data_IF_662662129670
#
_entry.id   IF_662662129670
#
_cell.length_a   1.000
_cell.length_b   1.000
_cell.length_c   1.000
_cell.angle_alpha   90.00
_cell.angle_beta   90.00
_cell.angle_gamma   90.00
#
_symmetry.space_group_name_H-M   'P 1'
#
loop_
_entity.id
_entity.type
_entity.pdbx_description
1 polymer ?
#
# COMPACT_ATOMS: atom_id res chain seq x y z
N UNK A 1 -0.45 -5.45 -6.43
CA UNK A 1 -1.62 -6.02 -5.70
C UNK A 1 -2.54 -5.42 -5.32
N UNK A 2 -2.78 -4.36 -5.51
CA UNK A 2 -3.97 -2.77 -5.31
C UNK A 2 -4.66 -3.39 -6.49
N UNK A 3 -3.86 -2.94 -7.92
CA UNK A 3 -4.78 -2.95 -9.05
C UNK A 3 -5.19 -4.65 -9.26
N UNK A 4 -4.68 -5.49 -8.44
CA UNK A 4 -5.69 -6.48 -8.38
C UNK A 4 -7.01 -7.05 -8.01
N UNK A 5 -6.85 -6.08 -6.63
CA UNK A 5 -8.19 -5.41 -5.62
C UNK A 5 -9.19 -5.10 -6.65
N UNK A 6 -8.30 -3.67 -7.06
CA UNK A 6 -9.38 -3.35 -8.01
C UNK A 6 -10.55 -3.77 -9.28
N UNK A 7 -9.81 -4.69 -9.97
CA UNK A 7 -9.64 -5.31 -10.87
C UNK A 7 -10.92 -6.52 -10.36
N UNK A 8 -10.93 -6.69 -9.34
CA UNK A 8 -11.63 -7.60 -8.76
C UNK A 8 -13.10 -7.07 -8.06
N UNK A 9 -13.19 -5.62 -7.74
CA UNK A 9 -14.26 -5.48 -7.44
C UNK A 9 -14.87 -4.25 -8.92
N UNK A 10 -14.28 -4.47 -10.07
CA UNK A 10 -14.66 -3.86 -11.17
C UNK A 10 -15.69 -5.12 -12.03
N UNK A 11 -15.32 -6.69 -11.51
CA UNK A 11 -15.64 -7.78 -11.93
C UNK A 11 -17.23 -7.78 -12.07
N UNK A 12 -18.05 -7.52 -13.00
CA UNK A 12 -19.96 -7.78 -12.87
C UNK A 12 -20.72 -8.32 -11.91
N UNK A 13 -19.98 -9.48 -11.56
CA UNK A 13 -20.22 -10.55 -10.27
C UNK A 13 -20.59 -9.79 -9.08
N UNK A 14 -19.22 -9.31 -9.19
CA UNK A 14 -19.08 -7.97 -7.62
C UNK A 14 -19.34 -6.77 -7.76
N UNK A 15 -19.22 -5.97 -8.72
CA UNK A 15 -19.65 -4.55 -8.78
C UNK A 15 -20.30 -3.80 -7.37
N UNK A 16 -19.10 -3.56 -7.27
CA UNK A 16 -18.30 -2.42 -5.78
C UNK A 16 -17.31 -1.15 -6.46
N UNK A 17 -18.26 -0.16 -7.20
CA UNK A 17 -17.31 0.89 -7.53
C UNK A 17 -16.58 1.92 -6.93
N UNK A 18 -17.51 1.77 -5.55
CA UNK A 18 -16.64 2.42 -4.55
C UNK A 18 -15.14 1.86 -4.08
N UNK A 19 -15.20 0.68 -4.03
CA UNK A 19 -14.00 -0.34 -3.77
C UNK A 19 -13.20 -0.27 -4.27
N UNK A 20 -13.45 -0.45 -5.66
CA UNK A 20 -12.50 -0.55 -6.95
C UNK A 20 -12.00 0.64 -7.12
N UNK A 21 -12.33 2.13 -7.42
CA UNK A 21 -12.07 3.50 -7.25
C UNK A 21 -10.93 3.35 -6.21
N UNK A 22 -11.10 3.25 -4.64
CA UNK A 22 -10.38 3.06 -3.87
C UNK A 22 -9.27 2.77 -4.20
N UNK A 23 -8.97 1.28 -4.27
CA UNK A 23 -8.09 0.14 -4.21
C UNK A 23 -7.09 0.64 -5.73
N UNK A 24 -7.85 1.19 -6.81
CA UNK A 24 -7.28 1.79 -8.07
C UNK A 24 -6.26 2.99 -7.55
N UNK A 25 -6.77 4.29 -6.76
CA UNK A 25 -6.34 4.91 -6.36
C UNK A 25 -4.80 4.79 -5.40
N UNK A 26 -5.26 3.86 -4.34
CA UNK A 26 -3.89 3.20 -4.02
C UNK A 26 -2.99 2.65 -4.60
N UNK A 27 -3.27 1.75 -5.92
CA UNK A 27 -2.78 1.11 -6.59
C UNK A 27 -1.74 2.37 -7.40
N UNK A 28 -2.18 3.97 -7.57
CA UNK A 28 -1.37 4.16 -8.41
C UNK A 28 -0.25 5.33 -7.56
N UNK A 29 -0.87 5.66 -5.84
CA UNK A 29 -0.19 5.95 -5.08
C UNK A 29 1.18 5.31 -4.79
N UNK A 30 1.08 3.78 -4.82
CA UNK A 30 2.13 3.04 -4.44
C UNK A 30 2.77 2.85 -5.99
N UNK A 31 2.36 3.25 -7.00
CA UNK A 31 3.35 3.51 -7.77
C UNK A 31 3.99 4.26 -7.67
N UNK A 32 3.55 5.77 -7.56
CA UNK A 32 4.26 6.80 -6.76
C UNK A 32 5.06 6.51 -5.84
N UNK A 33 5.47 6.32 -4.70
CA UNK A 33 5.97 5.69 -3.70
C UNK A 33 6.97 5.19 -4.45
N UNK A 34 7.13 4.20 -5.63
CA UNK A 34 8.05 3.63 -6.38
C UNK A 34 9.17 4.49 -7.02
N UNK A 35 8.41 5.45 -7.56
CA UNK A 35 8.68 6.85 -8.41
C UNK A 35 9.95 7.42 -7.45
N UNK A 36 9.47 7.87 -6.38
CA UNK A 36 10.02 8.46 -5.40
C UNK A 36 11.16 7.84 -4.99
N UNK A 37 11.00 6.84 -4.35
CA UNK A 37 12.35 6.13 -4.33
C UNK A 37 13.81 5.95 -5.14
N UNK A 38 12.98 5.72 -6.69
CA UNK A 38 14.16 5.93 -7.63
C UNK A 38 14.75 7.43 -7.87
N UNK A 39 13.65 7.90 -7.59
CA UNK A 39 14.15 10.05 -7.99
C UNK A 39 15.29 9.95 -6.78
N UNK A 40 15.18 9.11 -5.73
CA UNK A 40 16.04 9.43 -4.73
C UNK A 40 17.33 8.84 -4.96
N UNK A 41 17.07 7.61 -5.11
CA UNK A 41 18.73 6.76 -5.73
C UNK A 41 19.24 7.69 -6.95
N UNK A 42 18.65 8.09 -7.66
CA UNK A 42 18.97 8.96 -8.96
C UNK A 42 19.72 10.28 -8.40
N UNK A 43 19.12 10.73 -7.52
CA UNK A 43 19.69 12.29 -6.91
C UNK A 43 20.96 12.23 -6.12
N UNK A 44 21.20 10.46 -5.51
CA UNK A 44 22.27 10.02 -4.72
C UNK A 44 23.34 9.73 -5.66
N UNK A 45 23.21 9.50 -6.85
CA UNK A 45 24.21 9.28 -8.62
C UNK A 45 24.64 8.37 -8.38
N UNK A 46 23.47 7.27 -7.69
CA UNK A 46 23.04 5.76 -8.20
C UNK A 46 22.24 5.57 -9.20
N UNK A 47 21.98 4.17 -9.80
CA UNK A 47 21.27 3.83 -11.06
C UNK A 47 21.75 4.35 -12.70
N UNK A 48 23.27 5.07 -12.18
CA UNK A 48 23.74 5.55 -13.70
C UNK A 48 23.88 4.58 -14.64
N UNK A 49 24.16 3.46 -14.19
CA UNK A 49 24.29 1.83 -15.22
C UNK A 49 22.96 1.43 -15.48
N UNK A 50 23.75 0.46 -16.79
CA UNK A 50 22.15 -0.57 -17.11
C UNK A 50 21.39 -0.73 -15.98
N UNK A 51 20.24 -0.94 -15.97
CA UNK A 51 19.02 -0.77 -15.35
C UNK A 51 19.22 -2.45 -15.76
N UNK A 52 19.46 -2.92 -14.27
CA UNK A 52 18.62 -4.55 -14.36
C UNK A 52 16.91 -4.50 -13.98
N UNK A 53 16.54 -4.25 -14.81
CA UNK A 53 14.99 -3.74 -14.11
C UNK A 53 14.24 -5.36 -13.06
N UNK A 54 14.99 -6.55 -13.18
CA UNK A 54 14.76 -7.88 -12.64
C UNK A 54 15.34 -7.64 -11.33
N UNK A 55 16.17 -6.61 -10.65
CA UNK A 55 16.85 -6.49 -9.74
C UNK A 55 16.22 -5.17 -8.75
N UNK A 56 15.02 -4.36 -9.84
CA UNK A 56 14.56 -3.18 -9.30
C UNK A 56 12.94 -3.93 -8.51
N UNK A 57 12.43 -4.54 -9.37
CA UNK A 57 11.19 -5.21 -9.60
C UNK A 57 11.32 -6.44 -8.75
N UNK A 58 10.59 -6.93 -8.16
CA UNK A 58 10.78 -8.52 -7.62
C UNK A 58 9.78 -8.86 -7.32
N UNK A 59 9.46 -9.85 -8.02
CA UNK A 59 8.22 -10.87 -7.88
C UNK A 59 6.68 -9.52 -8.22
N UNK A 60 6.44 -9.19 -9.76
CA UNK A 60 5.26 -8.30 -9.67
C UNK A 60 3.85 -9.32 -9.57
N UNK A 61 4.07 -10.56 -9.15
CA UNK A 61 2.56 -10.73 -9.52
C UNK A 61 1.45 -10.65 -8.04
N UNK A 62 0.52 -10.25 -8.29
CA UNK A 62 0.14 -10.35 -6.46
C UNK A 62 -0.28 -11.53 -6.08
N UNK A 63 -0.17 -11.52 -4.50
CA UNK A 63 -0.66 -12.42 -3.81
C UNK A 63 -1.96 -13.46 -3.85
N UNK A 64 -2.79 -12.63 -4.10
CA UNK A 64 -4.21 -13.02 -4.02
C UNK A 64 -4.59 -11.81 -5.34
N UNK A 65 -6.11 -12.72 -5.53
CA UNK A 65 -6.74 -12.32 -6.79
C UNK A 65 -8.35 -12.27 -6.76
N UNK A 66 -8.55 -12.80 -5.84
CA UNK A 66 -10.20 -12.61 -5.22
C UNK A 66 -10.14 -12.56 -3.76
N UNK A 67 -11.41 -11.61 -3.19
CA UNK A 67 -11.66 -11.52 -1.67
C UNK A 67 -13.30 -12.00 -1.73
N UNK A 68 -13.51 -12.08 -0.62
CA UNK A 68 -14.86 -12.60 -0.11
C UNK A 68 -15.66 -11.39 0.08
N UNK A 69 -15.44 -10.58 0.55
CA UNK A 69 -15.78 -9.20 1.20
C UNK A 69 -15.12 -7.86 1.09
N UNK A 70 -15.38 -6.58 0.61
CA UNK A 70 -14.28 -5.58 1.20
C UNK A 70 -13.98 -5.59 2.72
N UNK A 71 -14.74 -6.01 3.54
CA UNK A 71 -13.91 -6.11 4.45
C UNK A 71 -12.70 -6.75 4.64
N UNK A 72 -12.63 -8.01 3.92
CA UNK A 72 -11.42 -9.08 3.52
C UNK A 72 -10.55 -8.52 2.90
N UNK A 73 -11.08 -7.52 1.69
CA UNK A 73 -9.65 -6.77 0.81
C UNK A 73 -9.14 -5.72 1.53
N UNK A 74 -9.84 -4.86 2.74
CA UNK A 74 -9.51 -3.92 3.99
C UNK A 74 -8.45 -4.92 4.18
N UNK A 75 -8.67 -5.79 5.05
CA UNK A 75 -7.66 -6.05 6.03
C UNK A 75 -6.41 -6.53 5.21
N UNK A 76 -6.66 -6.91 3.95
CA UNK A 76 -5.57 -7.54 3.09
C UNK A 76 -4.83 -6.40 2.57
N UNK A 77 -5.24 -5.65 2.97
CA UNK A 77 -4.73 -4.04 2.63
C UNK A 77 -3.69 -4.17 3.40
N UNK A 78 -4.40 -3.63 4.55
CA UNK A 78 -3.80 -3.60 6.05
C UNK A 78 -2.79 -4.23 6.37
N UNK A 79 -2.79 -5.74 6.86
CA UNK A 79 -1.75 -6.64 6.20
C UNK A 79 -0.59 -5.98 5.11
N UNK A 80 -1.01 -5.74 4.03
CA UNK A 80 0.11 -4.95 2.81
C UNK A 80 1.05 -4.07 4.14
N UNK A 81 0.19 -2.77 4.20
CA UNK A 81 0.37 -1.87 4.24
C UNK A 81 1.54 -1.72 5.85
N UNK A 82 1.40 -2.79 6.92
CA UNK A 82 1.68 -3.14 7.62
C UNK A 82 3.18 -3.79 7.41
N UNK A 83 3.10 -4.51 6.37
CA UNK A 83 4.43 -5.45 5.64
C UNK A 83 5.45 -4.37 5.25
N UNK A 84 4.72 -3.39 4.32
CA UNK A 84 5.59 -2.08 3.64
C UNK A 84 6.15 -1.37 5.04
N UNK A 85 5.48 -0.65 5.84
CA UNK A 85 6.13 -0.20 6.58
C UNK A 85 7.14 -0.71 7.58
N UNK A 86 7.25 -2.44 7.99
CA UNK A 86 8.36 -3.09 8.30
C UNK A 86 9.54 -2.71 7.66
N UNK A 87 9.03 -3.26 6.51
CA UNK A 87 10.71 -2.93 5.31
C UNK A 87 11.06 -1.79 5.32
N UNK A 88 10.21 -0.45 5.14
CA UNK A 88 10.78 0.76 5.24
C UNK A 88 11.33 1.14 6.48
N UNK A 89 11.54 0.54 7.76
CA UNK A 89 11.85 0.48 9.34
C UNK A 89 13.27 -0.22 9.19
N UNK A 90 13.35 -1.36 8.24
CA UNK A 90 14.14 -2.25 7.99
C UNK A 90 15.52 -1.01 7.30
N UNK A 91 15.34 -0.59 6.14
CA UNK A 91 16.22 0.32 5.52
C UNK A 91 16.40 1.32 6.37
N UNK A 92 15.67 1.77 7.11
CA UNK A 92 16.26 3.05 7.66
C UNK A 92 17.35 2.08 8.81
N UNK A 93 16.70 1.25 9.64
CA UNK A 93 17.74 0.34 10.50
C UNK A 93 19.16 0.01 9.89
N UNK A 94 19.08 -0.08 8.74
CA UNK A 94 20.18 -0.68 7.78
C UNK A 94 20.84 0.92 7.50
N UNK A 95 20.55 2.07 7.26
CA UNK A 95 20.98 3.13 6.82
C UNK A 95 21.76 3.82 7.79
N UNK A 96 21.00 4.01 9.14
CA UNK A 96 21.25 4.07 10.36
C UNK A 96 22.64 3.22 11.06
N UNK A 97 22.75 2.35 10.97
CA UNK A 97 23.49 1.01 11.38
C UNK A 97 24.47 2.17 12.23
N UNK A 98 24.90 2.02 13.47
CA UNK A 98 26.23 2.39 14.79
C UNK A 98 27.51 1.66 13.69
N UNK A 99 27.30 0.35 13.41
CA UNK A 99 28.81 -0.10 12.61
C UNK A 99 28.65 -0.01 11.56
N UNK A 100 27.97 0.73 10.52
CA UNK A 100 28.43 0.86 9.48
C UNK A 100 29.74 2.29 8.94
N UNK A 101 30.35 2.31 8.26
CA UNK A 101 31.36 3.24 8.42
C UNK A 101 30.56 4.93 7.45
N UNK A 102 29.14 4.62 6.95
CA UNK A 102 28.13 5.69 6.80
C UNK A 102 26.64 5.57 7.32
N UNK A 103 27.14 6.52 8.17
CA UNK A 103 25.32 7.10 8.38
C UNK A 103 24.86 7.43 7.35
N UNK A 104 23.77 7.04 6.39
CA UNK A 104 23.10 7.88 5.51
C UNK A 104 21.76 9.08 6.41
N UNK A 105 22.56 9.80 7.12
CA UNK A 105 21.55 10.52 7.98
C UNK A 105 20.16 11.14 7.05
N UNK A 106 20.40 11.84 5.90
CA UNK A 106 19.47 12.10 4.56
C UNK A 106 18.53 11.27 4.20
N UNK A 107 18.96 9.93 4.21
CA UNK A 107 18.33 8.86 3.51
C UNK A 107 17.06 8.50 4.71
N UNK A 108 17.41 8.54 6.06
CA UNK A 108 16.95 8.12 7.55
C UNK A 108 15.98 9.15 7.57
N UNK A 109 16.03 10.51 7.66
CA UNK A 109 15.33 11.39 7.79
C UNK A 109 13.93 11.52 6.82
N UNK A 110 14.59 11.33 5.50
CA UNK A 110 13.07 11.64 4.71
C UNK A 110 12.54 10.07 4.32
N UNK A 111 13.00 9.09 4.91
CA UNK A 111 12.36 8.25 5.12
C UNK A 111 11.02 8.22 6.03
N UNK A 112 11.65 8.60 7.46
CA UNK A 112 11.09 8.89 8.36
C UNK A 112 10.26 10.07 8.51
N UNK A 113 10.37 10.96 7.59
CA UNK A 113 9.59 12.12 7.65
C UNK A 113 8.17 12.01 6.51
N UNK A 114 8.61 11.58 5.57
CA UNK A 114 7.75 11.40 4.13
C UNK A 114 6.75 9.99 4.26
N UNK A 115 8.00 8.42 4.49
CA UNK A 115 7.20 7.64 3.95
C UNK A 115 6.56 7.19 5.42
N UNK A 116 7.43 7.09 6.46
CA UNK A 116 6.56 6.34 7.76
C UNK A 116 5.03 7.15 7.99
N UNK A 117 5.52 8.41 7.79
CA UNK A 117 4.28 8.65 8.42
C UNK A 117 2.66 8.94 7.11
N UNK A 118 3.16 9.18 5.86
CA UNK A 118 2.25 8.54 5.30
C UNK A 118 1.38 6.81 5.31
N UNK A 119 2.44 6.22 5.89
CA UNK A 119 2.23 4.82 6.05
C UNK A 119 1.62 4.76 7.43
N UNK A 120 1.56 5.64 8.55
CA UNK A 120 0.83 5.39 10.00
C UNK A 120 -0.53 5.73 9.51
N UNK A 121 -0.49 6.83 8.61
CA UNK A 121 -2.01 7.85 8.38
C UNK A 121 -2.69 6.55 7.26
N UNK A 122 -2.28 6.24 6.65
CA UNK A 122 -2.62 5.02 5.96
C UNK A 122 -3.08 3.78 6.87
N UNK A 123 -2.41 2.98 7.36
CA UNK A 123 -2.66 2.57 8.38
C UNK A 123 -4.15 2.69 9.13
N UNK A 124 -3.74 3.89 9.77
CA UNK A 124 -5.08 4.64 10.60
C UNK A 124 -6.39 4.46 9.88
N UNK A 125 -6.37 4.97 8.84
CA UNK A 125 -7.50 5.03 8.03
C UNK A 125 -7.96 3.78 7.55
N UNK A 126 -7.28 2.60 7.02
CA UNK A 126 -7.71 1.10 6.70
C UNK A 126 -8.19 0.78 7.72
N UNK A 127 -7.54 0.74 8.74
CA UNK A 127 -8.21 0.18 10.14
C UNK A 127 -9.31 1.08 10.38
N UNK A 128 -9.69 2.32 9.98
CA UNK A 128 -11.03 2.94 10.54
C UNK A 128 -12.05 2.02 9.84
N UNK A 129 -11.79 1.98 8.71
CA UNK A 129 -12.52 1.28 7.69
C UNK A 129 -12.94 -0.01 7.86
N UNK A 130 -11.94 -0.28 8.05
CA UNK A 130 -12.57 -2.30 8.34
C UNK A 130 -13.09 -2.06 9.79
N UNK A 131 -13.52 -1.02 10.55
CA UNK A 131 -13.69 -1.15 12.04
C UNK A 131 -15.91 -0.88 11.71
N UNK A 132 -15.82 0.45 10.50
CA UNK A 132 -17.08 0.58 10.36
C UNK A 132 -17.77 -0.70 9.74
N UNK A 133 -17.22 -0.83 8.34
CA UNK A 133 -17.75 -1.56 7.41
C UNK A 133 -18.03 -3.21 8.15
N UNK A 134 -16.92 -3.40 9.40
CA UNK A 134 -17.24 -4.70 9.78
C UNK A 134 -18.57 -4.45 10.38
N UNK A 135 -18.89 -3.65 11.60
CA UNK A 135 -19.99 -3.02 12.25
C UNK A 135 -21.34 -2.53 11.18
N UNK A 136 -21.74 -2.47 9.80
CA UNK A 136 -22.51 -2.21 8.95
C UNK A 136 -22.53 -3.87 8.68
N UNK A 137 -21.68 -4.68 8.13
CA UNK A 137 -22.11 -6.35 7.53
C UNK A 137 -22.79 -6.64 9.05
N UNK A 138 -22.04 -6.83 10.25
CA UNK A 138 -22.87 -7.18 11.36
C UNK A 138 -24.35 -6.87 11.38
N UNK A 139 -24.61 -5.75 11.16
CA UNK A 139 -25.96 -5.35 11.67
C UNK A 139 -27.06 -5.60 10.43
N UNK A 140 -26.55 -5.05 9.17
CA UNK A 140 -27.05 -5.33 7.84
C UNK A 140 -26.58 -6.49 6.73
N UNK A 141 -25.78 -7.46 6.96
CA UNK A 141 -24.91 -7.79 6.37
C UNK A 141 -24.93 -7.39 4.46
N UNK A 142 -25.09 -7.65 3.50
CA UNK A 142 -24.64 -7.55 2.01
C UNK A 142 -25.41 -6.43 1.81
N UNK A 143 -26.15 -5.74 2.19
CA UNK A 143 -26.80 -4.29 2.32
C UNK A 143 -25.70 -3.43 2.98
N UNK A 144 -24.94 -3.79 4.10
CA UNK A 144 -23.91 -3.14 4.69
C UNK A 144 -22.90 -2.67 4.15
N UNK A 145 -22.46 -3.40 3.43
CA UNK A 145 -21.70 -3.28 1.88
C UNK A 145 -21.85 -2.15 0.82
N UNK A 146 -23.06 -2.74 0.41
CA UNK A 146 -23.75 -2.10 -0.93
C UNK A 146 -23.90 -0.50 0.01
N UNK A 147 -23.76 -0.36 1.02
CA UNK A 147 -24.50 0.93 1.13
C UNK A 147 -22.38 2.06 1.73
N UNK A 148 -21.76 1.10 2.49
CA UNK A 148 -20.82 1.70 2.23
C UNK A 148 -20.07 1.91 1.18
N UNK A 149 -20.07 0.92 -0.14
CA UNK A 149 -19.41 1.28 -1.11
C UNK A 149 -19.96 2.57 -1.78
N UNK A 150 -21.35 2.86 -1.88
CA UNK A 150 -21.80 4.12 -2.40
C UNK A 150 -21.58 5.34 -1.67
N UNK A 151 -20.82 5.20 -0.55
CA UNK A 151 -20.20 6.23 0.46
C UNK A 151 -19.09 6.49 0.13
N UNK A 152 -18.40 5.61 -0.52
CA UNK A 152 -16.50 5.76 -0.69
C UNK A 152 -16.57 6.00 -2.62
N UNK A 153 -17.07 6.27 -3.14
CA UNK A 153 -17.63 7.19 -4.53
C UNK A 153 -17.51 8.43 -4.35
#
# INVERSE_FOLDING_TARGET
TYLAMGSHFLQDTVNRPGFAKFFLESASEERQHALKLMEYLLMRGELTTHVEFDKLIDNPRPLATSWSSGVDALRAALDLETKVTSRIRDIITTCEEPNNKYNDYHLVDWLTADFLDEQYKGQRELAGKISTLSKMMKEHGVLGEFLYDKNML
#
